data_IF_458787965078
#
_entry.id   IF_458787965078
#
_cell.length_a   1.000
_cell.length_b   1.000
_cell.length_c   1.000
_cell.angle_alpha   90.00
_cell.angle_beta   90.00
_cell.angle_gamma   90.00
#
_symmetry.space_group_name_H-M   'P 1'
#
loop_
_entity.id
_entity.type
_entity.pdbx_description
1 polymer ?
#
# COMPACT_ATOMS: atom_id res chain seq x y z
N UNK A 1 -3.98 7.00 -12.93
CA UNK A 1 -4.32 6.11 -14.09
C UNK A 1 -2.85 5.77 -14.44
N UNK A 2 -2.81 4.65 -15.06
CA UNK A 2 -1.92 3.90 -15.54
C UNK A 2 -1.89 4.31 -17.17
N UNK A 3 -1.16 4.49 -17.53
CA UNK A 3 -1.00 4.61 -19.14
C UNK A 3 -0.69 3.35 -20.10
N UNK A 4 -1.17 3.00 -21.01
CA UNK A 4 -0.71 1.69 -21.97
C UNK A 4 0.15 1.12 -21.78
N UNK A 5 1.51 2.07 -21.83
CA UNK A 5 3.07 1.69 -21.56
C UNK A 5 3.08 0.93 -20.19
N UNK A 6 3.08 1.59 -19.67
CA UNK A 6 2.95 1.11 -17.90
C UNK A 6 2.13 -0.09 -17.73
N UNK A 7 0.36 -0.53 -18.39
CA UNK A 7 -0.04 -1.65 -17.88
C UNK A 7 0.66 -2.29 -18.73
N UNK A 8 1.06 -2.76 -19.85
CA UNK A 8 1.82 -3.49 -20.65
C UNK A 8 3.41 -3.80 -19.69
N UNK A 9 4.25 -3.11 -19.18
CA UNK A 9 5.16 -3.24 -17.89
C UNK A 9 4.62 -3.83 -16.52
N UNK A 10 3.36 -3.49 -16.54
CA UNK A 10 2.76 -4.10 -15.29
C UNK A 10 2.41 -5.44 -15.01
N UNK A 11 1.82 -6.16 -16.70
CA UNK A 11 2.07 -7.72 -16.92
C UNK A 11 3.02 -8.23 -17.61
N UNK A 12 3.95 -7.10 -17.96
CA UNK A 12 5.11 -8.21 -17.90
C UNK A 12 5.76 -9.25 -16.73
N UNK A 13 5.71 -7.60 -16.08
CA UNK A 13 6.31 -7.36 -14.38
C UNK A 13 5.86 -8.60 -13.72
N UNK A 14 4.04 -9.01 -13.65
CA UNK A 14 3.30 -9.86 -12.78
C UNK A 14 3.85 -11.41 -13.23
N UNK A 15 4.10 -11.52 -15.45
CA UNK A 15 4.27 -12.58 -15.41
C UNK A 15 5.64 -12.78 -15.03
N UNK A 16 6.78 -11.97 -15.16
CA UNK A 16 8.12 -12.38 -14.49
C UNK A 16 8.48 -13.06 -13.27
N UNK A 17 7.48 -12.51 -12.27
CA UNK A 17 7.72 -12.59 -11.08
C UNK A 17 6.54 -13.97 -10.74
N UNK A 18 5.83 -13.84 -11.10
CA UNK A 18 5.12 -15.38 -11.00
C UNK A 18 5.64 -16.35 -11.46
N UNK A 19 6.73 -16.47 -12.26
CA UNK A 19 7.21 -17.38 -12.71
C UNK A 19 8.45 -17.64 -12.15
N UNK A 20 8.74 -17.19 -10.93
CA UNK A 20 10.15 -17.24 -9.83
C UNK A 20 9.63 -17.89 -9.37
N UNK A 21 10.59 -19.60 -8.99
CA UNK A 21 9.92 -20.27 -7.93
C UNK A 21 9.77 -20.00 -6.96
N UNK A 22 10.82 -19.14 -6.40
CA UNK A 22 10.87 -18.50 -4.88
C UNK A 22 10.56 -17.87 -4.40
N UNK A 23 9.27 -17.08 -5.37
CA UNK A 23 8.07 -16.04 -4.98
C UNK A 23 6.57 -16.82 -4.56
N UNK A 24 6.16 -16.57 -3.53
CA UNK A 24 4.81 -17.45 -3.24
C UNK A 24 3.66 -16.23 -3.76
N UNK A 25 3.84 -15.03 -3.67
CA UNK A 25 2.71 -14.11 -4.02
C UNK A 25 3.29 -12.64 -4.31
N UNK A 26 3.19 -11.79 -5.15
CA UNK A 26 3.42 -10.32 -5.28
C UNK A 26 2.71 -9.88 -4.01
N UNK A 27 3.77 -9.16 -3.02
CA UNK A 27 3.39 -8.63 -1.96
C UNK A 27 4.86 -7.82 -1.34
N UNK A 28 4.81 -6.81 -0.48
CA UNK A 28 5.74 -6.15 -0.22
C UNK A 28 6.20 -5.36 -0.79
N UNK A 29 7.84 -5.90 -1.03
CA UNK A 29 8.81 -4.95 -1.51
C UNK A 29 8.86 -5.66 -2.79
N UNK A 30 8.00 -6.92 -2.88
CA UNK A 30 7.83 -7.56 -4.39
C UNK A 30 7.03 -6.53 -5.08
N UNK A 31 5.89 -6.27 -4.23
CA UNK A 31 4.66 -4.92 -5.51
C UNK A 31 5.27 -3.90 -5.29
N UNK A 32 6.37 -3.25 -4.52
CA UNK A 32 7.60 -1.96 -4.78
C UNK A 32 8.29 -2.09 -5.77
N UNK A 33 8.79 -3.43 -5.89
CA UNK A 33 9.57 -3.24 -7.48
C UNK A 33 9.08 -3.33 -8.14
N UNK A 34 8.39 -4.00 -8.58
CA UNK A 34 7.20 -4.14 -9.98
C UNK A 34 6.96 -2.43 -10.02
N UNK A 35 6.07 -1.85 -8.93
CA UNK A 35 5.92 -0.26 -8.98
C UNK A 35 6.65 0.56 -9.72
N UNK A 36 8.41 0.55 -9.15
CA UNK A 36 9.24 1.49 -9.64
C UNK A 36 8.88 0.39 -11.17
N UNK A 37 9.93 -0.54 -11.66
CA UNK A 37 9.90 -0.75 -12.72
C UNK A 37 8.44 -0.21 -13.52
N UNK A 38 7.52 -0.30 -13.52
CA UNK A 38 5.57 0.27 -14.19
C UNK A 38 5.95 1.66 -14.42
N UNK A 39 6.36 2.39 -13.12
CA UNK A 39 6.57 3.50 -13.02
C UNK A 39 7.81 4.40 -13.84
N UNK A 40 8.77 3.18 -14.32
CA UNK A 40 10.12 4.23 -14.29
C UNK A 40 11.09 5.05 -13.14
N UNK A 41 10.43 4.77 -12.28
CA UNK A 41 11.39 4.80 -10.99
C UNK A 41 12.62 4.16 -10.30
N UNK A 42 13.88 5.22 -10.18
CA UNK A 42 15.04 4.30 -9.92
C UNK A 42 14.37 3.50 -8.34
N UNK A 43 14.83 1.76 -8.08
CA UNK A 43 14.70 1.23 -6.93
C UNK A 43 16.26 1.37 -5.93
N UNK A 44 15.66 1.92 -4.52
CA UNK A 44 16.93 1.76 -3.97
C UNK A 44 17.13 0.27 -3.69
N UNK A 45 18.01 -0.22 -3.30
CA UNK A 45 18.54 -1.04 -2.42
C UNK A 45 18.03 -1.50 -1.72
N UNK A 46 16.97 -2.21 -0.50
CA UNK A 46 16.25 -2.28 0.84
C UNK A 46 17.70 -3.27 1.66
N UNK A 47 18.40 -3.18 1.34
CA UNK A 47 19.77 -3.61 2.38
C UNK A 47 20.86 -2.81 2.82
N UNK A 48 20.56 -1.59 1.52
CA UNK A 48 21.17 -0.44 2.08
C UNK A 48 20.75 0.99 3.23
N UNK A 49 19.48 0.15 3.73
CA UNK A 49 18.99 1.18 5.12
C UNK A 49 17.90 1.82 4.45
N UNK A 50 16.81 1.65 5.07
CA UNK A 50 15.38 3.07 4.95
C UNK A 50 14.79 3.39 5.48
N UNK A 51 14.50 4.15 5.86
CA UNK A 51 13.68 5.15 6.75
C UNK A 51 11.81 4.57 5.98
N UNK A 52 11.22 4.03 7.02
CA UNK A 52 10.03 3.88 7.21
C UNK A 52 9.16 4.67 6.98
N UNK A 53 8.44 5.88 5.82
CA UNK A 53 8.03 6.73 5.39
C UNK A 53 6.77 6.27 4.66
N UNK A 54 5.76 7.00 4.29
CA UNK A 54 4.55 6.80 3.64
C UNK A 54 4.38 6.16 2.24
N UNK A 55 5.26 7.03 1.35
CA UNK A 55 5.32 6.55 -0.02
C UNK A 55 6.56 5.64 -0.07
N UNK A 56 6.54 4.75 -0.48
CA UNK A 56 7.07 3.59 -1.14
C UNK A 56 7.78 3.72 -2.24
N UNK A 57 7.46 4.45 -3.38
CA UNK A 57 7.68 5.14 -4.60
C UNK A 57 7.48 6.26 -4.35
N UNK A 58 8.18 7.09 -4.66
CA UNK A 58 8.43 9.00 -4.86
C UNK A 58 9.27 9.16 -6.50
N UNK A 59 8.17 10.25 -7.29
CA UNK A 59 8.72 10.13 -9.04
C UNK A 59 8.80 11.79 -8.13
N UNK A 60 10.47 12.44 -8.33
CA UNK A 60 10.32 13.57 -8.33
C UNK A 60 10.32 14.59 -10.04
N UNK A 61 9.75 14.20 -10.69
CA UNK A 61 9.99 14.49 -12.04
C UNK A 61 8.52 15.42 -11.41
N UNK A 62 7.26 14.61 -11.18
CA UNK A 62 6.04 15.38 -11.00
C UNK A 62 5.63 15.26 -9.54
N UNK A 63 6.42 15.32 -8.21
CA UNK A 63 6.17 15.74 -7.24
C UNK A 63 5.48 14.48 -6.78
N UNK A 64 4.90 13.38 -7.08
CA UNK A 64 4.09 12.38 -7.39
C UNK A 64 4.69 10.90 -6.23
N UNK A 65 3.85 10.68 -5.07
CA UNK A 65 3.95 9.75 -4.11
C UNK A 65 3.03 8.59 -4.32
N UNK A 66 3.35 7.64 -4.31
CA UNK A 66 2.70 6.33 -3.80
C UNK A 66 2.59 5.42 -2.98
N UNK A 67 1.83 5.37 -1.55
CA UNK A 67 1.76 4.30 -0.52
C UNK A 67 1.08 2.94 -1.38
N UNK A 68 1.75 2.02 -1.68
CA UNK A 68 1.90 0.63 -1.89
C UNK A 68 0.94 -0.06 -1.60
N UNK A 69 0.20 -0.84 -1.47
CA UNK A 69 -0.55 -2.29 -0.77
C UNK A 69 -0.81 -3.20 -1.91
N UNK A 70 -0.60 -4.29 -1.63
CA UNK A 70 -1.16 -5.50 -2.43
C UNK A 70 -2.35 -6.28 -1.43
N UNK A 71 -3.13 -6.84 -2.02
CA UNK A 71 -4.36 -7.71 -0.93
C UNK A 71 -4.55 -8.96 -1.88
N UNK A 72 -5.15 -9.94 -1.18
CA UNK A 72 -5.92 -10.93 -1.60
C UNK A 72 -7.39 -10.90 -1.68
N UNK A 73 -7.97 -10.86 -2.23
CA UNK A 73 -9.40 -11.09 -2.61
C UNK A 73 -9.66 -12.91 -2.72
N UNK A 74 -11.03 -13.16 -2.80
CA UNK A 74 -11.58 -14.07 -3.08
C UNK A 74 -12.28 -14.41 -4.71
N UNK A 75 -12.35 -12.89 -4.92
CA UNK A 75 -13.01 -12.70 -6.68
C UNK A 75 -12.97 -11.12 -6.58
N UNK A 76 -13.03 -11.04 -7.91
CA UNK A 76 -13.35 -9.26 -8.51
C UNK A 76 -14.47 -9.23 -8.87
N UNK A 77 -15.25 -8.90 -7.91
CA UNK A 77 -16.51 -8.43 -8.92
C UNK A 77 -16.62 -6.71 -8.56
N UNK A 78 -17.07 -6.20 -9.59
CA UNK A 78 -17.92 -4.95 -9.37
C UNK A 78 -18.23 -4.26 -7.80
N UNK A 79 -17.89 -3.16 -8.00
CA UNK A 79 -17.92 -2.54 -6.75
C UNK A 79 -17.73 -3.18 -5.03
N UNK A 80 -16.96 -4.36 -5.42
CA UNK A 80 -16.46 -5.46 -4.32
C UNK A 80 -15.58 -3.54 -3.48
N UNK A 81 -16.49 -3.69 -2.27
CA UNK A 81 -15.12 -2.82 -1.18
C UNK A 81 -14.55 -3.76 -0.22
N UNK A 82 -13.55 -3.83 0.03
CA UNK A 82 -12.25 -4.17 0.52
C UNK A 82 -11.47 -3.28 1.39
N UNK A 83 -10.90 -4.05 2.81
CA UNK A 83 -10.45 -3.26 3.56
C UNK A 83 -8.54 -3.34 3.96
N UNK A 84 -8.12 -2.38 4.25
CA UNK A 84 -6.72 -2.30 4.08
C UNK A 84 -6.28 -1.79 5.38
N UNK A 85 -5.01 -2.25 5.93
CA UNK A 85 -4.55 -1.42 6.57
C UNK A 85 -3.35 -0.10 6.57
N UNK A 86 -3.78 1.18 6.63
CA UNK A 86 -3.01 2.00 6.13
C UNK A 86 -2.13 2.79 6.95
N UNK A 87 -2.29 2.55 8.71
CA UNK A 87 -1.17 2.54 9.65
C UNK A 87 -1.34 1.77 10.72
N UNK A 88 -0.56 1.53 11.23
CA UNK A 88 -0.20 1.47 13.11
C UNK A 88 -0.77 2.52 13.69
N UNK A 89 -2.31 2.53 14.23
CA UNK A 89 -2.58 3.76 14.85
C UNK A 89 -2.58 3.39 16.62
N UNK A 90 -1.23 4.37 17.05
CA UNK A 90 -1.18 4.13 18.94
C UNK A 90 -1.73 4.92 19.25
N UNK A 91 -3.20 5.50 18.74
CA UNK A 91 -3.47 7.46 19.81
C UNK A 91 -3.59 7.68 20.64
N UNK A 92 -3.08 6.35 21.90
CA UNK A 92 -3.74 6.68 23.38
C UNK A 92 -2.34 6.84 23.76
N UNK A 93 -1.31 5.89 23.32
CA UNK A 93 -0.34 6.46 23.52
C UNK A 93 0.79 7.42 22.94
N UNK A 94 0.22 7.94 22.20
CA UNK A 94 0.35 9.50 21.44
C UNK A 94 -0.50 10.57 21.71
N UNK A 95 -0.82 10.58 22.74
CA UNK A 95 -2.22 11.21 23.25
C UNK A 95 -1.82 12.37 22.90
N UNK A 96 -0.86 13.24 24.29
CA UNK A 96 -0.40 14.15 24.11
C UNK A 96 0.41 14.92 22.92
N UNK A 97 1.19 14.31 22.29
CA UNK A 97 1.92 14.51 20.85
C UNK A 97 0.59 15.11 20.15
N UNK A 98 -0.33 14.26 19.81
CA UNK A 98 -1.44 14.62 19.09
C UNK A 98 -2.46 16.23 19.39
N UNK A 99 -2.11 16.37 20.72
CA UNK A 99 -3.23 17.59 21.01
C UNK A 99 -3.99 16.66 22.53
N UNK A 100 -4.53 15.44 22.28
CA UNK A 100 -4.98 14.96 22.91
C UNK A 100 -4.58 14.62 24.70
N UNK A 101 -3.96 15.85 25.36
CA UNK A 101 -3.32 14.73 26.49
C UNK A 101 -4.04 14.09 27.55
N UNK A 102 -5.67 14.14 27.48
CA UNK A 102 -6.39 12.88 28.56
C UNK A 102 -7.07 11.85 27.73
N UNK A 103 -6.60 11.45 26.42
CA UNK A 103 -7.27 10.53 25.93
C UNK A 103 -6.90 8.79 26.02
N UNK A 104 -8.17 8.67 26.74
CA UNK A 104 -7.68 7.39 26.76
C UNK A 104 -9.13 5.74 26.05
N UNK A 105 -8.63 4.75 26.10
CA UNK A 105 -9.65 4.01 25.73
C UNK A 105 -11.26 4.26 25.47
N UNK A 106 -11.64 4.90 27.23
CA UNK A 106 -12.65 4.83 27.88
C UNK A 106 -13.36 6.31 26.78
N UNK A 107 -12.57 7.08 26.25
CA UNK A 107 -13.02 8.15 25.94
C UNK A 107 -13.53 8.36 24.60
N UNK A 108 -15.11 9.17 24.64
CA UNK A 108 -15.95 9.28 23.19
C UNK A 108 -15.51 9.08 22.19
N UNK A 109 -16.04 8.37 21.28
CA UNK A 109 -16.10 7.63 20.01
C UNK A 109 -15.44 9.13 19.05
N UNK A 110 -15.77 10.21 19.46
CA UNK A 110 -15.97 11.52 18.72
C UNK A 110 -14.09 11.86 18.74
N UNK A 111 -13.85 11.89 20.39
CA UNK A 111 -12.33 12.44 20.59
C UNK A 111 -11.43 11.27 20.42
N UNK A 112 -11.68 9.94 20.20
CA UNK A 112 -11.00 8.82 19.80
C UNK A 112 -10.98 9.15 18.23
N UNK A 113 -11.97 9.74 17.43
CA UNK A 113 -12.35 9.87 16.02
C UNK A 113 -11.04 11.12 16.08
N UNK A 114 -11.25 11.79 16.47
CA UNK A 114 -10.57 13.94 16.06
C UNK A 114 -9.40 13.18 16.11
N UNK A 115 -8.49 12.06 17.54
CA UNK A 115 -7.21 11.76 17.67
C UNK A 115 -6.66 10.86 16.25
N UNK A 116 -7.63 10.05 15.61
CA UNK A 116 -7.10 8.99 14.85
C UNK A 116 -6.58 9.90 13.62
N UNK A 117 -7.57 10.71 13.13
CA UNK A 117 -7.56 11.84 11.82
C UNK A 117 -6.36 12.70 12.44
N UNK A 118 -6.09 13.39 13.30
CA UNK A 118 -5.01 14.26 13.91
C UNK A 118 -3.29 13.04 13.43
N UNK A 119 -3.79 11.97 13.54
CA UNK A 119 -2.40 11.17 13.91
C UNK A 119 -2.41 10.40 12.18
N UNK A 120 -3.64 10.08 11.48
CA UNK A 120 -3.29 10.13 10.17
C UNK A 120 -2.62 11.34 9.13
N UNK A 121 -3.25 12.70 9.47
CA UNK A 121 -2.84 13.75 8.54
C UNK A 121 -2.14 14.28 9.01
N UNK A 122 -1.15 14.23 10.78
CA UNK A 122 0.39 14.11 10.61
C UNK A 122 1.46 13.06 10.05
N UNK A 123 0.92 12.19 9.54
CA UNK A 123 1.64 10.87 8.93
C UNK A 123 1.62 11.33 7.66
N UNK A 124 0.52 11.97 6.92
CA UNK A 124 0.55 12.47 5.05
C UNK A 124 1.22 13.50 5.29
N UNK A 125 1.03 14.43 6.00
CA UNK A 125 1.77 15.90 5.56
C UNK A 125 3.10 15.84 6.07
N UNK A 126 4.05 15.32 7.33
CA UNK A 126 4.85 14.86 7.32
C UNK A 126 5.61 14.11 6.14
N UNK A 127 5.01 13.06 6.10
CA UNK A 127 5.95 11.92 4.99
C UNK A 127 5.42 12.98 3.66
N UNK A 128 4.77 13.68 2.94
CA UNK A 128 4.73 14.86 2.38
C UNK A 128 6.22 15.46 1.90
N UNK A 129 5.59 16.67 3.34
CA UNK A 129 7.15 17.54 3.64
C UNK A 129 8.72 16.71 3.27
N UNK A 130 8.61 15.75 3.87
CA UNK A 130 10.20 14.80 4.40
C UNK A 130 10.45 14.23 2.44
N UNK A 131 9.24 13.47 1.91
CA UNK A 131 9.79 13.10 0.69
C UNK A 131 9.48 13.90 -0.48
N UNK A 132 9.48 15.40 -0.36
CA UNK A 132 9.03 16.43 -1.71
C UNK A 132 7.80 15.86 -2.10
N UNK A 133 6.96 15.11 -1.61
CA UNK A 133 5.46 14.88 -2.62
C UNK A 133 4.71 16.12 -2.43
N UNK A 134 3.96 16.30 -3.96
CA UNK A 134 2.86 17.30 -3.73
C UNK A 134 1.36 16.62 -4.21
N UNK A 135 1.38 15.41 -4.81
CA UNK A 135 0.37 14.32 -5.50
C UNK A 135 0.60 13.33 -4.82
N UNK A 136 -0.43 13.28 -3.86
CA UNK A 136 -0.33 11.97 -3.10
C UNK A 136 -1.39 10.87 -3.55
N UNK A 137 -1.14 9.51 -3.62
CA UNK A 137 -1.76 8.30 -4.09
C UNK A 137 -1.70 7.37 -3.67
N UNK A 138 -3.17 6.20 -3.01
CA UNK A 138 -2.74 5.24 -2.06
C UNK A 138 -2.78 3.86 -4.19
N UNK A 139 -1.28 3.37 -3.97
CA UNK A 139 -1.86 2.34 -5.32
C UNK A 139 -2.13 1.08 -4.68
N UNK A 140 -2.72 0.04 -5.25
CA UNK A 140 -3.72 -1.20 -4.83
C UNK A 140 -3.40 -1.87 -5.83
N UNK A 141 -2.56 -2.97 -5.54
CA UNK A 141 -2.56 -4.60 -6.15
C UNK A 141 -3.41 -5.27 -5.57
N UNK A 142 -4.90 -5.70 -6.04
CA UNK A 142 -5.61 -6.78 -5.93
C UNK A 142 -5.03 -7.94 -6.26
N UNK A 143 -5.02 -9.36 -5.55
CA UNK A 143 -4.83 -10.52 -6.45
C UNK A 143 -5.78 -11.40 -6.00
N UNK A 144 -6.23 -12.57 -6.94
CA UNK A 144 -7.16 -13.99 -6.32
C UNK A 144 -6.15 -14.89 -5.85
N UNK A 145 -6.78 -15.80 -5.22
CA UNK A 145 -6.13 -16.63 -4.54
C UNK A 145 -4.95 -17.75 -5.64
N UNK A 146 -5.84 -17.70 -6.64
CA UNK A 146 -4.92 -18.87 -7.44
C UNK A 146 -3.91 -17.68 -8.01
N UNK A 147 -4.15 -16.32 -8.12
CA UNK A 147 -3.01 -15.74 -8.86
C UNK A 147 -2.95 -15.55 -10.22
N UNK A 148 -4.25 -15.68 -10.89
CA UNK A 148 -4.28 -15.63 -12.45
C UNK A 148 -4.56 -14.35 -12.85
N UNK A 149 -5.63 -13.58 -11.67
CA UNK A 149 -6.05 -12.55 -12.21
C UNK A 149 -5.10 -11.35 -10.89
N UNK A 150 -4.91 -10.04 -11.32
CA UNK A 150 -4.43 -9.28 -10.47
C UNK A 150 -5.48 -7.74 -11.05
N UNK A 151 -5.57 -6.66 -10.13
CA UNK A 151 -6.20 -6.11 -10.52
C UNK A 151 -6.07 -4.93 -9.29
N UNK A 152 -5.41 -3.67 -10.76
CA UNK A 152 -4.27 -2.66 -10.14
C UNK A 152 -5.77 -1.16 -10.08
N UNK A 153 -5.76 -0.69 -8.61
CA UNK A 153 -6.57 -0.03 -8.24
C UNK A 153 -5.35 1.55 -8.11
N UNK A 154 -5.81 2.93 -7.92
CA UNK A 154 -5.21 3.90 -7.48
C UNK A 154 -6.49 4.95 -7.16
N UNK A 155 -5.72 5.30 -6.02
CA UNK A 155 -6.84 6.38 -5.13
C UNK A 155 -5.58 7.60 -4.78
N UNK A 156 -6.70 8.57 -4.83
CA UNK A 156 -6.18 9.85 -4.37
C UNK A 156 -5.79 10.06 -2.46
N UNK A 157 -4.56 10.38 -1.87
CA UNK A 157 -4.42 9.95 -0.76
C UNK A 157 -4.42 11.52 -0.28
N UNK A 158 -5.37 12.18 0.00
CA UNK A 158 -5.09 13.27 0.79
C UNK A 158 -5.46 13.36 2.48
N UNK A 159 -5.09 14.00 3.23
CA UNK A 159 -5.67 14.31 5.10
C UNK A 159 -7.49 14.95 4.79
N UNK A 160 -7.85 13.43 5.84
CA UNK A 160 -8.99 13.55 5.89
C UNK A 160 -10.17 15.20 6.83
N UNK A 161 -10.60 16.08 6.29
CA UNK A 161 -11.53 16.49 7.01
C UNK A 161 -12.32 15.84 8.12
N UNK A 162 -11.67 16.26 9.39
CA UNK A 162 -12.32 15.94 10.95
C UNK A 162 -13.72 15.76 11.01
N UNK A 163 -14.31 16.78 10.41
CA UNK A 163 -15.60 17.22 10.34
C UNK A 163 -17.03 16.30 8.98
N UNK A 164 -16.09 15.68 8.32
CA UNK A 164 -16.68 14.64 7.26
C UNK A 164 -17.06 13.07 8.09
N UNK A 165 -16.56 12.91 9.17
CA UNK A 165 -16.82 11.46 9.89
C UNK A 165 -17.81 11.86 10.78
N UNK A 166 -18.39 10.42 10.94
CA UNK A 166 -19.42 10.01 12.32
C UNK A 166 -18.86 9.12 12.72
N UNK A 167 -18.32 9.02 14.09
CA UNK A 167 -18.10 8.17 14.83
C UNK A 167 -18.72 7.18 16.18
N UNK A 168 -19.02 6.13 15.48
CA UNK A 168 -19.39 4.48 16.97
C UNK A 168 -18.55 3.64 16.94
N UNK A 169 -18.99 3.32 17.98
CA UNK A 169 -18.06 1.86 18.68
C UNK A 169 -18.95 0.82 18.01
N UNK A 170 -17.78 -0.38 16.72
CA UNK A 170 -18.48 -1.25 16.34
C UNK A 170 -18.85 -2.37 16.80
N UNK A 171 -19.87 -3.46 17.27
CA UNK A 171 -20.35 -4.43 17.71
C UNK A 171 -20.09 -5.48 17.07
N UNK A 172 -19.56 -6.28 17.70
CA UNK A 172 -18.55 -7.94 17.59
C UNK A 172 -20.29 -8.72 16.85
N UNK A 173 -19.90 -8.58 15.97
CA UNK A 173 -20.59 -9.98 15.84
C UNK A 173 -21.00 -11.24 16.06
N UNK A 174 -20.07 -12.13 17.17
CA UNK A 174 -19.70 -13.23 17.34
C UNK A 174 -20.68 -13.10 18.66
N UNK A 175 -20.27 -12.05 19.16
CA UNK A 175 -20.55 -11.66 21.49
C UNK A 175 -21.83 -10.66 21.05
N UNK A 176 -21.69 -9.95 20.27
CA UNK A 176 -23.03 -8.62 20.60
C UNK A 176 -22.48 -7.41 21.41
N UNK A 177 -21.50 -7.93 21.36
CA UNK A 177 -20.60 -7.04 22.62
C UNK A 177 -19.89 -5.55 21.50
N UNK A 178 -20.67 -4.50 22.03
CA UNK A 178 -20.24 -3.27 21.48
C UNK A 178 -18.55 -2.51 22.00
N UNK A 179 -17.85 -2.55 21.24
CA UNK A 179 -15.93 -2.05 21.73
C UNK A 179 -14.98 -2.86 20.66
N UNK A 180 -15.46 -3.57 20.11
CA UNK A 180 -14.52 -4.53 19.15
C UNK A 180 -13.17 -3.35 18.56
N UNK A 181 -14.09 -2.37 18.30
CA UNK A 181 -13.17 -1.25 16.82
C UNK A 181 -13.85 0.01 17.16
N UNK A 182 -13.64 1.06 16.40
CA UNK A 182 -14.10 2.10 16.32
C UNK A 182 -14.48 2.96 14.80
N UNK A 183 -15.46 2.80 14.22
CA UNK A 183 -15.99 3.22 12.90
C UNK A 183 -15.96 4.86 12.58
N UNK A 184 -15.43 4.91 11.79
CA UNK A 184 -15.50 6.31 11.08
C UNK A 184 -16.56 6.39 9.89
N UNK A 185 -17.43 6.98 9.68
CA UNK A 185 -18.65 6.45 8.31
C UNK A 185 -18.68 8.21 8.16
N UNK A 186 -18.64 8.22 6.48
CA UNK A 186 -19.05 9.59 5.65
C UNK A 186 -20.43 9.42 5.28
N UNK A 187 -21.45 9.82 5.08
CA UNK A 187 -22.31 9.82 4.82
C UNK A 187 -23.29 8.47 5.54
N UNK A 188 -23.04 7.93 6.21
CA UNK A 188 -23.43 6.43 6.64
C UNK A 188 -22.49 5.13 6.10
N UNK A 189 -21.73 6.06 5.34
CA UNK A 189 -21.03 4.73 4.65
C UNK A 189 -19.57 4.44 5.65
N UNK A 190 -19.16 3.37 6.04
CA UNK A 190 -18.03 2.62 6.86
C UNK A 190 -16.82 3.57 5.83
N UNK A 191 -16.00 4.22 6.50
CA UNK A 191 -14.62 4.59 5.33
C UNK A 191 -13.44 4.12 6.16
N UNK A 192 -13.13 4.44 7.88
CA UNK A 192 -12.40 3.77 8.18
C UNK A 192 -13.01 2.61 9.93
N UNK A 193 -11.58 1.96 9.94
CA UNK A 193 -12.30 1.18 10.95
C UNK A 193 -11.11 0.98 12.08
N UNK A 194 -10.95 1.65 13.13
CA UNK A 194 -9.28 1.59 14.14
C UNK A 194 -10.07 -0.16 14.97
N UNK A 195 -8.99 -0.60 15.05
CA UNK A 195 -8.89 -1.37 16.54
C UNK A 195 -8.19 -1.64 17.36
N UNK A 196 -8.52 -1.10 18.45
CA UNK A 196 -7.67 -1.02 20.13
C UNK A 196 -6.76 -1.92 20.51
N UNK A 197 -7.01 -3.35 19.85
CA UNK A 197 -6.17 -4.37 20.55
C UNK A 197 -4.99 -4.50 19.64
N UNK A 198 -5.36 -4.23 18.13
CA UNK A 198 -4.54 -4.50 17.15
C UNK A 198 -3.43 -2.81 16.89
N UNK A 199 -4.17 -1.92 17.25
CA UNK A 199 -3.47 -0.56 17.32
C UNK A 199 -3.49 -0.62 16.06
N UNK A 200 -4.43 -0.63 14.65
CA UNK A 200 -4.08 -0.75 12.92
C UNK A 200 -5.62 0.21 12.86
N UNK A 201 -5.05 0.95 11.93
CA UNK A 201 -6.06 1.92 11.34
C UNK A 201 -6.31 1.27 9.44
N UNK A 202 -7.47 1.02 9.51
CA UNK A 202 -8.12 0.17 8.12
C UNK A 202 -9.32 1.49 7.57
N UNK A 203 -8.56 1.22 5.87
CA UNK A 203 -9.67 2.09 5.24
C UNK A 203 -10.03 1.28 4.32
N UNK A 204 -11.42 1.37 4.09
CA UNK A 204 -12.55 1.05 3.15
C UNK A 204 -12.07 1.73 2.05
N UNK A 205 -12.03 0.81 0.50
CA UNK A 205 -12.11 1.38 -0.57
C UNK A 205 -13.08 0.54 -1.42
N UNK A 206 -13.68 1.50 -2.42
CA UNK A 206 -14.05 0.35 -3.82
C UNK A 206 -13.72 -0.14 -4.12
N UNK A 207 -13.84 -0.95 -5.21
CA UNK A 207 -13.03 -1.57 -6.91
C UNK A 207 -13.05 -0.34 -7.77
N UNK A 208 -12.61 0.83 -8.29
CA UNK A 208 -13.05 1.67 -9.35
C UNK A 208 -13.44 1.08 -10.50
N UNK A 209 -14.09 1.76 -11.05
CA UNK A 209 -14.39 1.35 -12.90
C UNK A 209 -13.33 1.09 -13.57
N UNK A 210 -13.05 2.50 -13.41
CA UNK A 210 -11.29 2.45 -13.86
C UNK A 210 -10.05 1.70 -13.65
N UNK A 211 -9.95 0.72 -12.78
CA UNK A 211 -9.35 -0.63 -12.15
C UNK A 211 -8.18 -1.15 -13.76
N UNK A 212 -7.57 -1.48 -13.86
CA UNK A 212 -6.80 -2.62 -14.90
C UNK A 212 -6.90 -3.51 -14.60
N UNK A 213 -7.47 -4.48 -15.02
CA UNK A 213 -7.37 -5.73 -14.56
C UNK A 213 -6.21 -6.55 -16.22
N UNK A 214 -5.97 -7.66 -15.23
CA UNK A 214 -4.40 -8.13 -15.64
C UNK A 214 -4.76 -9.46 -15.36
N UNK A 215 -4.87 -10.61 -16.79
CA UNK A 215 -4.95 -11.50 -16.93
C UNK A 215 -3.90 -12.37 -16.97
N UNK A 216 -3.31 -13.57 -15.79
CA UNK A 216 -2.31 -14.20 -16.41
C UNK A 216 -2.15 -15.67 -16.58
N UNK A 217 -1.31 -16.20 -17.26
CA UNK A 217 -1.27 -17.57 -16.94
C UNK A 217 -0.03 -17.96 -16.27
N UNK A 218 0.06 -18.59 -15.53
CA UNK A 218 0.95 -19.08 -14.37
C UNK A 218 1.76 -20.75 -14.56
N UNK A 219 2.57 -20.18 -15.20
CA UNK A 219 3.17 -20.76 -15.45
C UNK A 219 5.27 -20.99 -15.03
N UNK A 220 5.47 -21.90 -13.93
CA UNK A 220 6.70 -21.49 -13.05
C UNK A 220 7.87 -21.94 -13.66
N UNK A 221 9.05 -21.15 -13.45
CA UNK A 221 9.94 -21.85 -14.01
C UNK A 221 10.33 -23.01 -13.08
N UNK A 222 11.27 -24.12 -13.18
CA UNK A 222 12.18 -24.96 -12.22
C UNK A 222 12.97 -23.95 -11.85
N UNK A 223 13.51 -24.36 -10.63
CA UNK A 223 14.79 -23.71 -9.46
C UNK A 223 15.93 -23.84 -10.82
N UNK A 224 16.23 -24.93 -11.53
CA UNK A 224 17.37 -24.97 -12.53
C UNK A 224 17.52 -24.05 -13.56
N UNK A 225 16.27 -23.85 -13.88
CA UNK A 225 16.00 -22.52 -15.21
C UNK A 225 15.98 -21.59 -14.03
N UNK A 226 15.21 -21.40 -13.62
CA UNK A 226 15.63 -19.79 -12.59
C UNK A 226 16.60 -19.57 -12.19
N UNK A 227 17.85 -20.64 -11.73
CA UNK A 227 19.27 -19.73 -11.16
C UNK A 227 20.04 -19.58 -12.21
N UNK A 228 19.94 -20.12 -13.61
CA UNK A 228 20.77 -20.21 -15.12
C UNK A 228 20.17 -18.97 -15.34
N UNK A 229 18.90 -18.25 -15.89
CA UNK A 229 18.33 -17.36 -16.20
C UNK A 229 18.80 -15.88 -15.24
N UNK A 230 19.14 -16.17 -14.04
CA UNK A 230 19.54 -14.77 -13.25
C UNK A 230 21.14 -14.56 -13.33
N UNK A 231 22.00 -15.91 -13.27
CA UNK A 231 23.62 -16.07 -13.87
C UNK A 231 23.74 -15.57 -14.88
N UNK A 232 23.22 -15.75 -16.09
CA UNK A 232 23.30 -15.17 -17.13
C UNK A 232 23.05 -14.08 -17.35
N UNK A 233 21.95 -13.31 -16.41
CA UNK A 233 21.49 -11.86 -16.85
C UNK A 233 22.61 -11.00 -15.97
N UNK A 234 22.56 -11.45 -15.28
CA UNK A 234 24.18 -10.76 -14.40
C UNK A 234 25.07 -10.82 -15.06
N UNK A 235 25.63 -11.70 -15.55
CA UNK A 235 27.41 -11.95 -16.25
C UNK A 235 26.64 -10.57 -17.49
N UNK A 236 25.44 -10.54 -18.10
CA UNK A 236 25.69 -9.87 -19.38
C UNK A 236 25.75 -8.05 -18.70
N UNK A 237 25.12 -8.15 -17.61
CA UNK A 237 25.20 -6.68 -17.16
C UNK A 237 26.48 -6.32 -16.69
N UNK A 238 27.06 -7.06 -15.62
CA UNK A 238 28.21 -6.90 -15.64
C UNK A 238 29.66 -6.97 -16.98
N UNK A 239 29.25 -7.17 -17.96
CA UNK A 239 30.02 -7.04 -19.25
C UNK A 239 29.52 -6.06 -20.08
N UNK A 240 28.16 -5.37 -19.44
CA UNK A 240 28.02 -4.18 -20.44
C UNK A 240 28.72 -3.13 -19.36
N UNK A 241 28.90 -3.10 -18.14
CA UNK A 241 29.49 -2.05 -17.44
C UNK A 241 31.04 -1.44 -17.61
N UNK A 242 31.49 -0.40 -18.06
CA UNK A 242 32.40 0.05 -18.45
C UNK A 242 33.77 0.08 -17.23
N UNK A 243 35.10 -0.82 -17.37
CA UNK A 243 35.79 -0.77 -16.51
C UNK A 243 36.01 0.59 -15.75
N UNK A 244 35.89 0.68 -14.19
CA UNK A 244 36.22 1.72 -13.72
C UNK A 244 37.76 2.07 -14.01
N UNK A 245 37.14 3.37 -14.18
CA UNK A 245 38.28 4.34 -14.83
C UNK A 245 39.18 4.20 -13.12
N UNK A 246 40.77 4.34 -12.89
CA UNK A 246 40.91 4.51 -12.29
C UNK A 246 41.71 6.26 -11.80
N UNK A 247 40.92 6.31 -10.67
CA UNK A 247 40.91 7.48 -9.78
C UNK A 247 42.25 7.53 -10.13
N UNK A 248 42.84 8.63 -10.53
CA UNK A 248 43.95 9.89 -10.74
C UNK A 248 43.98 10.92 -9.74
#
# INVERSE_FOLDING_TARGET
>A
MLAENEIERLRQAIIATVAVPVIGSIEDYTWEAIFHYVKDIPLSDPALGRSKLLYDAVAPSTASGWSLKSLQLSRFTASTTFWFVIQRADVVKKATQLGFPNLTEQSSPTELGAAIIQHWNEKITTSQSIQGVRNSYESILLKTIQGYEYLYCEFPLNPFDPNDFSWAWTVDRRTGKSGAGLQGSIAGQPQLVWYKNQKQLFRARTIPPEAVLVQVERTRLTSARYVQTILSALQEQISESPPNEPEE
#
